data_IF_415969871064
#
_entry.id   IF_415969871064
#
_cell.length_a   1.000
_cell.length_b   1.000
_cell.length_c   1.000
_cell.angle_alpha   90.00
_cell.angle_beta   90.00
_cell.angle_gamma   90.00
#
_symmetry.space_group_name_H-M   'P 1'
#
loop_
_entity.id
_entity.type
_entity.pdbx_description
1 polymer ?
#
# COMPACT_ATOMS: atom_id res chain seq x y z
N UNK A 1 -43.17 45.10 2.46
CA UNK A 1 -42.99 43.63 2.71
C UNK A 1 -41.60 42.94 1.70
N UNK A 2 -41.24 43.31 0.40
CA UNK A 2 -40.29 43.09 -0.36
C UNK A 2 -38.54 42.83 0.47
N UNK A 3 -38.52 43.86 1.91
CA UNK A 3 -36.81 44.20 2.22
C UNK A 3 -36.89 42.99 3.30
N UNK A 4 -38.10 42.33 3.73
CA UNK A 4 -37.70 41.51 4.79
C UNK A 4 -37.36 40.69 4.15
N UNK A 5 -38.01 39.87 3.47
CA UNK A 5 -37.39 38.72 2.92
C UNK A 5 -35.90 38.78 1.87
N UNK A 6 -35.78 39.83 2.24
CA UNK A 6 -34.32 39.80 1.00
C UNK A 6 -32.98 39.68 2.52
N UNK A 7 -33.51 40.08 3.35
CA UNK A 7 -32.48 39.88 4.84
C UNK A 7 -32.88 38.93 4.82
N UNK A 8 -33.70 37.82 5.44
CA UNK A 8 -33.72 36.61 6.00
C UNK A 8 -33.01 35.85 4.85
N UNK A 9 -33.43 35.74 3.23
CA UNK A 9 -32.35 35.01 2.83
C UNK A 9 -30.90 34.78 2.47
N UNK A 10 -30.81 36.36 3.21
CA UNK A 10 -28.81 36.74 3.35
C UNK A 10 -28.50 36.39 4.58
N UNK A 11 -29.64 36.43 5.70
CA UNK A 11 -28.93 35.26 6.63
C UNK A 11 -28.83 34.15 6.76
N UNK A 12 -30.03 33.44 5.61
CA UNK A 12 -29.51 31.75 5.53
C UNK A 12 -28.28 31.62 4.94
N UNK A 13 -27.95 32.15 3.89
CA UNK A 13 -27.40 31.83 2.95
C UNK A 13 -25.86 32.15 3.72
N UNK A 14 -25.53 33.25 4.52
CA UNK A 14 -24.18 33.43 5.49
C UNK A 14 -24.37 32.42 6.43
N UNK A 15 -25.38 31.89 7.12
CA UNK A 15 -25.20 30.80 8.31
C UNK A 15 -25.53 28.97 7.37
N UNK A 16 -25.62 28.92 5.91
CA UNK A 16 -24.81 28.05 5.50
C UNK A 16 -23.70 28.43 5.13
N UNK A 17 -23.59 29.22 4.58
CA UNK A 17 -21.60 29.18 4.26
C UNK A 17 -20.67 29.11 5.56
N UNK A 18 -21.02 29.65 6.51
CA UNK A 18 -20.82 29.46 7.64
C UNK A 18 -20.37 28.33 8.41
N UNK A 19 -21.49 27.31 8.25
CA UNK A 19 -21.52 25.90 8.69
C UNK A 19 -20.71 25.25 7.93
N UNK A 20 -20.80 25.39 6.11
CA UNK A 20 -20.24 25.03 5.31
C UNK A 20 -18.73 25.25 5.61
N UNK A 21 -18.19 26.36 6.24
CA UNK A 21 -16.69 26.56 6.17
C UNK A 21 -16.39 26.15 7.49
N UNK A 22 -17.28 26.05 8.74
CA UNK A 22 -16.98 25.57 9.49
C UNK A 22 -16.67 23.92 9.42
N UNK A 23 -17.80 22.94 9.00
CA UNK A 23 -17.03 22.14 8.66
C UNK A 23 -16.13 21.56 7.71
N UNK A 24 -15.50 22.02 7.08
CA UNK A 24 -14.30 22.08 6.13
C UNK A 24 -13.09 22.64 7.39
N UNK A 25 -13.31 23.50 8.27
CA UNK A 25 -12.27 23.80 9.08
C UNK A 25 -12.08 22.70 10.17
N UNK A 26 -13.61 21.62 10.78
CA UNK A 26 -13.32 20.96 11.69
C UNK A 26 -13.17 19.48 11.04
N UNK A 27 -13.49 19.15 10.02
CA UNK A 27 -13.02 18.02 9.18
C UNK A 27 -12.35 18.21 7.89
N UNK A 28 -11.13 17.49 8.42
CA UNK A 28 -9.95 17.37 7.34
C UNK A 28 -10.41 15.71 6.51
N UNK A 29 -10.48 15.84 4.98
CA UNK A 29 -10.47 14.24 4.65
C UNK A 29 -9.01 13.98 4.35
N UNK A 30 -8.64 13.10 5.70
CA UNK A 30 -7.53 12.15 4.88
C UNK A 30 -7.79 10.83 4.24
N UNK A 31 -7.20 10.46 3.08
CA UNK A 31 -7.23 9.72 2.68
C UNK A 31 -5.42 9.07 1.99
N UNK A 32 -5.78 7.53 2.71
CA UNK A 32 -4.66 6.46 3.17
C UNK A 32 -4.99 5.83 1.40
N UNK A 33 -3.40 5.65 1.30
CA UNK A 33 -3.04 4.28 -0.60
C UNK A 33 -2.35 3.56 0.58
N UNK A 34 -3.17 2.69 0.75
CA UNK A 34 -2.33 1.39 1.46
C UNK A 34 -2.92 0.14 -0.36
N UNK A 35 -1.92 -0.53 0.08
CA UNK A 35 -2.07 -1.79 -1.13
C UNK A 35 -2.58 -2.86 -0.08
N UNK A 36 -3.89 -3.97 -0.62
CA UNK A 36 -3.96 -5.20 -0.20
C UNK A 36 -3.06 -5.78 -0.26
N UNK A 37 -2.65 -6.81 0.63
CA UNK A 37 -1.69 -7.85 0.32
C UNK A 37 -2.55 -8.55 -0.31
N UNK A 38 -1.55 -9.04 -1.26
CA UNK A 38 -2.19 -10.30 -2.31
C UNK A 38 -1.92 -11.41 -2.34
N UNK A 39 -2.17 -12.10 -2.17
CA UNK A 39 -2.22 -13.84 -2.26
C UNK A 39 -2.13 -14.48 -3.28
N UNK A 40 -0.66 -15.17 -4.11
CA UNK A 40 -0.91 -15.59 -5.38
C UNK A 40 0.41 -17.17 -5.33
N UNK A 41 0.23 -17.45 -6.44
CA UNK A 41 0.89 -19.07 -6.57
C UNK A 41 2.09 -18.59 -7.45
N UNK A 42 3.13 -19.57 -7.30
CA UNK A 42 4.76 -20.10 -8.15
C UNK A 42 4.38 -21.87 -8.12
N UNK A 43 3.43 -22.42 -8.70
CA UNK A 43 3.38 -23.75 -8.66
C UNK A 43 2.93 -23.86 -7.41
N UNK A 44 2.89 -24.96 -6.76
CA UNK A 44 2.89 -25.51 -5.82
C UNK A 44 2.58 -24.39 -4.08
N UNK A 45 3.70 -23.56 -4.41
CA UNK A 45 4.04 -22.67 -3.65
C UNK A 45 2.94 -21.37 -3.16
N UNK A 46 2.44 -21.10 -2.04
CA UNK A 46 1.83 -19.83 -1.78
C UNK A 46 2.60 -18.62 -1.69
N UNK A 47 2.45 -17.58 -2.02
CA UNK A 47 3.31 -16.29 -2.07
C UNK A 47 2.09 -14.81 -1.50
N UNK A 48 2.65 -14.42 -0.57
CA UNK A 48 2.07 -13.15 -0.27
C UNK A 48 2.54 -11.87 -0.35
N UNK A 49 2.19 -10.83 -1.39
CA UNK A 49 3.33 -9.63 -1.46
C UNK A 49 2.37 -8.81 -1.12
N UNK A 50 2.75 -7.63 -0.77
CA UNK A 50 2.31 -6.14 -0.24
C UNK A 50 3.25 -5.34 -0.62
N UNK A 51 2.68 -4.01 -0.85
CA UNK A 51 3.08 -2.81 -0.73
C UNK A 51 2.98 -2.00 0.31
N UNK A 52 4.07 -1.76 0.97
CA UNK A 52 3.61 -1.10 2.45
C UNK A 52 4.28 0.29 2.03
N UNK A 53 3.47 1.69 2.60
CA UNK A 53 4.33 2.66 2.62
C UNK A 53 5.47 3.19 3.86
N UNK A 54 6.24 3.77 3.47
CA UNK A 54 7.56 4.16 4.85
C UNK A 54 6.78 4.94 5.97
N UNK A 55 6.43 4.46 7.24
CA UNK A 55 6.25 5.55 8.13
C UNK A 55 7.17 6.36 8.51
N UNK A 56 8.28 6.72 8.29
CA UNK A 56 9.43 7.72 8.89
C UNK A 56 9.12 8.65 7.65
N UNK A 57 8.45 9.00 6.96
CA UNK A 57 7.91 10.06 6.00
C UNK A 57 7.13 11.12 6.96
N UNK A 58 7.45 11.94 7.63
CA UNK A 58 7.33 12.84 8.56
C UNK A 58 6.09 14.17 7.66
N UNK A 59 5.67 13.75 6.85
CA UNK A 59 4.30 14.21 6.66
C UNK A 59 3.29 13.80 6.93
N UNK A 60 2.66 13.77 8.26
CA UNK A 60 1.21 13.50 8.27
C UNK A 60 -0.04 13.21 7.30
N UNK A 61 0.03 13.78 6.10
CA UNK A 61 -0.61 14.09 5.19
C UNK A 61 -0.51 12.81 4.22
N UNK A 62 -0.70 11.97 4.40
CA UNK A 62 -0.97 10.42 3.68
C UNK A 62 0.07 9.95 3.26
N UNK A 63 0.44 8.52 3.69
CA UNK A 63 1.77 8.15 3.26
C UNK A 63 1.83 8.22 1.50
N UNK A 64 2.66 9.12 1.55
CA UNK A 64 3.14 8.90 0.30
C UNK A 64 4.87 8.34 0.11
N UNK A 65 5.03 7.95 -1.38
CA UNK A 65 6.14 7.32 -1.72
C UNK A 65 7.64 7.75 -0.77
N UNK A 66 8.19 6.78 -0.21
CA UNK A 66 8.85 5.40 -1.24
C UNK A 66 7.80 4.64 0.18
N UNK A 67 7.30 3.58 -0.79
CA UNK A 67 7.03 2.73 -0.57
C UNK A 67 8.19 1.43 -0.35
N UNK A 68 7.43 0.24 0.44
CA UNK A 68 8.58 -1.13 0.54
C UNK A 68 8.05 -2.42 -0.39
N UNK A 69 8.19 -2.90 -1.40
CA UNK A 69 7.76 -3.97 -1.68
C UNK A 69 8.23 -5.57 -0.83
N UNK A 70 7.28 -5.76 -0.01
CA UNK A 70 7.35 -7.24 0.39
C UNK A 70 6.96 -8.11 -0.05
N UNK A 71 7.49 -9.61 -0.49
CA UNK A 71 7.29 -11.02 -0.73
C UNK A 71 7.50 -11.92 0.33
N UNK A 72 6.49 -12.68 0.73
CA UNK A 72 6.87 -13.89 1.73
C UNK A 72 6.09 -14.74 0.82
N UNK A 73 7.10 -16.11 1.32
CA UNK A 73 7.16 -17.27 0.60
C UNK A 73 6.81 -18.44 1.54
N UNK A 74 5.74 -18.93 2.07
CA UNK A 74 5.63 -20.18 2.67
C UNK A 74 5.89 -21.55 1.81
N UNK A 75 6.80 -22.48 2.60
CA UNK A 75 7.21 -22.84 2.10
C UNK A 75 7.30 -24.09 2.86
N UNK A 76 7.27 -26.24 3.07
CA UNK A 76 7.19 -26.70 4.08
C UNK A 76 9.02 -26.99 4.33
N UNK A 77 9.85 -27.00 2.73
CA UNK A 77 10.98 -27.83 3.50
C UNK A 77 11.97 -27.09 2.19
N UNK A 78 11.35 -26.40 1.30
CA UNK A 78 11.82 -25.53 0.00
C UNK A 78 12.84 -24.14 0.12
N UNK A 79 14.08 -23.93 -0.10
CA UNK A 79 14.61 -22.57 -0.15
C UNK A 79 14.77 -22.57 -1.21
N UNK A 80 14.34 -20.83 -1.28
CA UNK A 80 13.91 -20.42 -3.09
C UNK A 80 15.04 -19.52 -2.90
N UNK A 81 15.24 -18.66 -4.44
CA UNK A 81 15.33 -17.47 -4.63
C UNK A 81 14.50 -16.96 -5.85
N UNK A 82 14.47 -15.61 -5.90
CA UNK A 82 13.91 -14.91 -6.32
C UNK A 82 14.80 -14.27 -7.76
N UNK A 83 14.31 -14.58 -8.59
CA UNK A 83 14.45 -13.67 -10.61
C UNK A 83 14.02 -13.11 -11.18
N UNK A 84 13.72 -12.11 -11.68
CA UNK A 84 13.52 -11.53 -12.60
C UNK A 84 11.99 -10.37 -12.29
N UNK A 85 12.53 -10.14 -11.18
CA UNK A 85 11.51 -9.34 -10.14
C UNK A 85 11.37 -8.43 -10.47
N UNK A 86 9.61 -7.77 -11.11
CA UNK A 86 9.85 -6.66 -11.19
C UNK A 86 8.11 -6.20 -11.41
N UNK A 87 7.60 -4.90 -10.84
CA UNK A 87 6.58 -4.41 -10.80
C UNK A 87 6.25 -3.83 -12.22
N UNK A 88 4.60 -4.05 -12.40
CA UNK A 88 4.60 -3.04 -13.73
C UNK A 88 2.65 -2.54 -13.41
N UNK A 89 3.24 -0.86 -13.95
CA UNK A 89 1.80 -0.21 -13.19
C UNK A 89 0.48 -1.19 -14.34
N UNK A 90 -0.64 -0.92 -14.05
CA UNK A 90 -1.64 -1.41 -14.82
C UNK A 90 -2.07 -0.38 -16.11
N UNK A 91 -1.84 0.78 -15.59
CA UNK A 91 -2.25 2.05 -16.09
C UNK A 91 -1.65 2.63 -17.51
N UNK A 92 -0.33 2.73 -16.67
CA UNK A 92 0.89 3.41 -17.61
C UNK A 92 1.90 2.69 -18.45
N UNK A 93 1.68 1.09 -18.53
CA UNK A 93 2.11 0.24 -18.16
C UNK A 93 3.75 0.29 -18.06
N UNK A 94 4.32 1.40 -17.24
CA UNK A 94 5.68 1.17 -16.94
C UNK A 94 5.99 -0.27 -15.99
N UNK A 95 7.27 -0.69 -16.32
CA UNK A 95 7.87 -1.37 -15.58
C UNK A 95 9.03 -1.11 -14.65
N UNK A 96 8.93 -1.55 -13.75
CA UNK A 96 10.40 -1.16 -12.66
C UNK A 96 10.86 -2.84 -12.51
N UNK A 97 12.01 -2.46 -12.86
CA UNK A 97 12.99 -4.07 -12.59
C UNK A 97 13.52 -4.03 -10.99
N UNK A 98 13.31 -4.70 -9.91
CA UNK A 98 13.41 -4.91 -8.71
C UNK A 98 14.91 -6.01 -8.13
N UNK A 99 15.06 -6.05 -9.41
CA UNK A 99 16.43 -7.52 -9.34
C UNK A 99 17.72 -6.77 -8.22
N UNK A 100 17.79 -5.94 -8.44
CA UNK A 100 18.73 -4.94 -7.80
C UNK A 100 18.94 -4.48 -6.94
N UNK A 101 17.41 -3.93 -5.88
CA UNK A 101 17.31 -3.96 -4.59
C UNK A 101 16.77 -4.76 -3.44
N UNK A 102 16.35 -6.14 -4.17
CA UNK A 102 16.06 -6.88 -3.28
C UNK A 102 17.10 -7.54 -2.11
N UNK A 103 16.94 -7.43 -1.18
CA UNK A 103 16.94 -8.14 -0.17
C UNK A 103 16.28 -9.23 0.80
N UNK A 104 16.73 -10.68 1.22
CA UNK A 104 16.09 -11.40 2.14
C UNK A 104 15.98 -10.47 3.60
N UNK A 105 14.97 -10.26 4.31
CA UNK A 105 14.53 -9.50 5.47
C UNK A 105 14.71 -10.44 6.68
N UNK A 106 13.92 -11.51 6.63
CA UNK A 106 13.64 -12.55 7.61
C UNK A 106 13.29 -14.21 7.08
N UNK A 107 13.73 -15.13 7.89
CA UNK A 107 13.40 -16.62 7.64
C UNK A 107 12.85 -16.94 9.23
N UNK A 108 11.79 -17.32 9.18
CA UNK A 108 10.52 -17.50 10.09
C UNK A 108 10.91 -18.96 9.96
N UNK A 109 11.13 -20.12 10.91
CA UNK A 109 11.19 -21.34 10.91
C UNK A 109 9.61 -21.73 11.93
N UNK A 110 8.58 -22.51 11.45
CA UNK A 110 7.12 -22.77 11.93
C UNK A 110 7.27 -24.70 11.90
N UNK A 111 6.77 -25.67 13.33
CA UNK A 111 7.19 -26.54 12.71
C UNK A 111 7.28 -27.39 11.46
N UNK A 112 5.97 -27.36 10.59
CA UNK A 112 5.55 -27.51 9.46
C UNK A 112 6.37 -26.60 8.15
N UNK A 113 6.97 -25.51 8.37
CA UNK A 113 7.28 -24.46 6.85
C UNK A 113 8.21 -23.41 7.94
N UNK A 114 8.77 -23.03 6.68
CA UNK A 114 9.80 -22.13 6.30
C UNK A 114 8.85 -20.83 5.34
N UNK A 115 9.35 -19.67 6.40
CA UNK A 115 8.42 -18.01 5.59
C UNK A 115 9.83 -17.51 4.96
N UNK A 116 9.91 -17.36 4.13
CA UNK A 116 11.06 -16.30 3.36
C UNK A 116 10.49 -15.14 3.14
N UNK A 117 11.27 -14.30 3.88
CA UNK A 117 10.45 -12.88 3.51
C UNK A 117 11.36 -12.09 2.95
N UNK A 118 11.16 -11.47 1.30
CA UNK A 118 12.15 -10.39 0.76
C UNK A 118 11.01 -9.00 0.67
N UNK A 119 12.40 -7.96 0.94
CA UNK A 119 12.27 -6.72 0.80
C UNK A 119 13.12 -5.85 -0.22
N UNK A 120 11.85 -5.15 -0.85
CA UNK A 120 12.49 -4.06 -1.85
C UNK A 120 12.39 -2.90 -1.65
N UNK A 121 13.42 -1.65 -1.65
CA UNK A 121 13.24 -0.93 -0.98
C UNK A 121 14.65 -0.02 -1.11
N UNK A 122 13.99 1.64 -1.05
CA UNK A 122 12.85 2.42 -1.17
C UNK A 122 12.09 2.22 -2.90
N UNK A 123 11.34 2.06 -3.17
CA UNK A 123 10.56 2.53 -3.97
C UNK A 123 9.48 3.87 -4.68
N UNK A 124 10.16 4.52 -5.51
CA UNK A 124 9.42 5.33 -5.90
C UNK A 124 8.42 5.18 -6.87
N UNK A 125 6.82 4.98 -6.56
CA UNK A 125 5.91 4.46 -7.53
C UNK A 125 4.59 5.34 -7.62
N UNK A 126 4.07 5.79 -8.57
CA UNK A 126 2.79 6.43 -8.89
C UNK A 126 1.75 5.90 -7.79
N UNK A 127 0.82 6.50 -7.80
CA UNK A 127 -0.38 5.73 -7.09
C UNK A 127 -1.83 5.15 -8.28
N UNK A 128 -1.23 4.11 -8.29
CA UNK A 128 -2.15 3.28 -9.50
C UNK A 128 -1.99 1.44 -8.96
N UNK A 129 -2.59 0.93 -9.82
CA UNK A 129 -2.67 -0.58 -9.16
C UNK A 129 -1.94 -1.29 -9.99
N UNK A 130 -0.77 -1.99 -9.15
CA UNK A 130 0.39 -2.99 -9.64
C UNK A 130 0.22 -4.61 -9.86
N UNK A 131 1.68 -5.37 -10.75
CA UNK A 131 1.12 -6.63 -10.52
C UNK A 131 3.09 -6.46 -10.72
N UNK A 132 2.87 -7.43 -9.51
CA UNK A 132 4.42 -7.84 -9.16
C UNK A 132 4.87 -9.49 -9.54
N UNK A 133 5.89 -9.15 -10.81
CA UNK A 133 6.10 -10.72 -11.31
C UNK A 133 7.24 -10.90 -11.03
N UNK A 134 7.63 -12.26 -11.37
CA UNK A 134 8.95 -12.82 -11.40
C UNK A 134 9.20 -14.45 -11.07
N UNK A 135 10.19 -15.17 -11.00
CA UNK A 135 10.25 -16.28 -11.14
C UNK A 135 11.29 -16.52 -9.39
N UNK A 136 10.29 -17.54 -8.84
CA UNK A 136 11.27 -18.16 -7.92
C UNK A 136 11.87 -19.72 -8.20
N UNK A 137 13.05 -19.94 -8.05
CA UNK A 137 13.62 -20.85 -8.07
C UNK A 137 14.17 -21.62 -6.82
N UNK A 138 13.79 -22.74 -6.89
CA UNK A 138 13.95 -23.99 -5.77
C UNK A 138 15.60 -23.94 -5.58
N UNK A 139 16.26 -23.65 -4.98
CA UNK A 139 17.40 -24.29 -4.34
C UNK A 139 17.90 -25.29 -3.56
N UNK A 140 18.88 -25.96 -3.89
CA UNK A 140 19.76 -27.09 -2.95
C UNK A 140 18.90 -26.78 -1.73
N UNK A 141 18.84 -28.47 -1.13
CA UNK A 141 18.52 -30.07 -1.91
C UNK A 141 17.52 -30.55 -2.93
N UNK A 142 16.46 -29.48 -3.39
CA UNK A 142 15.59 -29.50 -4.14
C UNK A 142 15.71 -29.49 -5.57
N UNK A 143 15.08 -30.28 -6.50
CA UNK A 143 15.53 -29.87 -7.84
C UNK A 143 15.54 -28.72 -7.96
N UNK A 144 16.39 -28.26 -9.06
CA UNK A 144 15.97 -26.35 -9.16
C UNK A 144 14.99 -26.61 -10.60
N UNK A 145 13.86 -26.03 -9.95
CA UNK A 145 12.59 -26.03 -10.46
C UNK A 145 12.29 -24.26 -10.30
N UNK A 146 12.28 -23.84 -12.09
CA UNK A 146 11.69 -22.49 -12.14
C UNK A 146 10.23 -22.13 -12.22
N UNK A 147 9.36 -21.14 -10.92
CA UNK A 147 7.59 -21.45 -11.02
C UNK A 147 7.89 -19.75 -11.44
N UNK A 148 7.11 -19.34 -12.25
CA UNK A 148 6.92 -17.53 -12.61
C UNK A 148 5.98 -17.61 -11.28
N UNK A 149 5.44 -16.53 -11.12
CA UNK A 149 4.60 -15.84 -10.66
C UNK A 149 3.99 -14.82 -11.11
N UNK A 150 2.90 -14.34 -10.07
CA UNK A 150 2.74 -12.64 -10.66
C UNK A 150 1.38 -12.66 -9.45
N UNK A 151 1.83 -11.29 -9.37
CA UNK A 151 0.64 -10.94 -7.71
C UNK A 151 0.10 -9.46 -8.09
N UNK A 152 -1.21 -9.52 -8.32
CA UNK A 152 -2.45 -8.45 -8.23
C UNK A 152 -2.08 -7.47 -6.89
N UNK A 153 -1.65 -6.11 -6.85
CA UNK A 153 -1.46 -5.18 -6.01
C UNK A 153 -2.31 -4.44 -6.30
N UNK A 154 -3.53 -4.42 -5.44
CA UNK A 154 -5.06 -3.43 -5.93
C UNK A 154 -4.64 -2.65 -4.45
N UNK A 155 -4.89 -1.11 -5.40
CA UNK A 155 -4.84 -0.22 -4.13
C UNK A 155 -6.12 -0.15 -3.28
N UNK A 156 -6.43 0.14 -2.21
CA UNK A 156 -7.64 0.03 -1.00
C UNK A 156 -7.51 1.60 -1.08
N UNK A 157 -8.47 2.03 -1.53
CA UNK A 157 -8.89 3.51 -0.98
C UNK A 157 -9.79 3.65 0.34
N UNK A 158 -9.25 4.18 1.44
CA UNK A 158 -9.66 4.23 2.83
C UNK A 158 -9.38 5.54 2.93
N UNK A 159 -10.39 6.10 3.32
CA UNK A 159 -11.10 7.56 3.65
C UNK A 159 -11.48 7.44 4.87
N UNK A 160 -11.03 8.59 5.87
CA UNK A 160 -11.13 8.67 7.00
C UNK A 160 -11.50 10.31 7.31
N UNK A 161 -12.42 10.36 7.83
CA UNK A 161 -12.92 11.66 8.64
C UNK A 161 -12.17 12.09 9.60
N UNK A 162 -11.11 12.86 9.63
CA UNK A 162 -10.66 12.96 10.95
C UNK A 162 -11.21 14.48 11.36
N UNK A 163 -10.38 14.62 12.83
CA UNK A 163 -10.74 16.17 13.66
C UNK A 163 -9.29 16.45 13.74
N UNK A 164 -8.92 17.53 13.39
CA UNK A 164 -7.47 17.38 13.33
C UNK A 164 -7.11 18.08 14.65
N UNK A 165 -7.74 18.97 15.68
CA UNK A 165 -7.93 19.34 16.77
C UNK A 165 -8.08 18.00 17.62
N UNK A 166 -9.00 17.32 17.78
CA UNK A 166 -8.77 16.13 18.25
C UNK A 166 -7.38 15.23 18.52
N UNK A 167 -6.79 15.11 17.27
CA UNK A 167 -5.74 14.16 16.94
C UNK A 167 -4.31 15.14 17.54
N UNK A 168 -4.51 16.22 17.89
CA UNK A 168 -3.21 17.28 18.51
C UNK A 168 -3.89 17.51 20.04
N UNK A 169 -5.14 16.63 20.45
CA UNK A 169 -4.98 16.52 21.84
C UNK A 169 -5.01 15.22 22.48
N UNK A 170 -4.58 14.11 21.56
CA UNK A 170 -4.52 12.69 21.91
C UNK A 170 -3.24 12.36 21.78
N UNK A 171 -2.71 13.43 21.19
CA UNK A 171 -0.84 12.90 20.82
C UNK A 171 -0.20 13.53 22.20
N UNK A 172 -0.82 13.74 23.26
CA UNK A 172 -0.23 14.47 24.16
C UNK A 172 -0.11 13.52 25.79
#
# INVERSE_FOLDING_TARGET
MRKESCKTALLAVASVAAALTLFILIFDRYVDYDYRDAECKAGAVTLRAALVGDPQSDDHKGRTSPYRAVLSVTSPERYFALLDVSLSSKQSGERISLSDGQRVADMDFKEDSATHTFVVQPLHISYDDYVLNGVLRSLPPSDEVDAPFSCPLVRNRHSEWRMPWLDALMSV
#
